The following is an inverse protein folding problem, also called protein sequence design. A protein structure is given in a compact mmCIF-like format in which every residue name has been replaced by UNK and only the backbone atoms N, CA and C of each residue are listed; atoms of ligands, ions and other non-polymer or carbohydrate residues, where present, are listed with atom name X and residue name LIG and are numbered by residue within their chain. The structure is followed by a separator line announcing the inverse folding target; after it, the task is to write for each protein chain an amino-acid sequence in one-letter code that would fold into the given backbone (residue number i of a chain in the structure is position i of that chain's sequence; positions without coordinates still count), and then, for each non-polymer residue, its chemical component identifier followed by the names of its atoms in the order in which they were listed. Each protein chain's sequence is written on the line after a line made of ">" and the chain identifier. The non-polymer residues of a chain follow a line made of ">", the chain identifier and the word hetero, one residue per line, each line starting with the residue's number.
data_IF_129918780449
#
_entry.id   IF_129918780449
#
_cell.length_a   1.000
_cell.length_b   1.000
_cell.length_c   1.000
_cell.angle_alpha   90.00
_cell.angle_beta   90.00
_cell.angle_gamma   90.00
#
_symmetry.space_group_name_H-M   'P 1'
#
loop_
_entity.id
_entity.type
_entity.pdbx_description
1 polymer ?
#
# COMPACT_ATOMS: atom_id res chain seq x y z
N UNK A 1 42.40 -34.97 -17.69
CA UNK A 1 40.95 -34.74 -18.21
C UNK A 1 39.70 -34.91 -17.03
N UNK A 2 39.29 -35.90 -16.28
CA UNK A 2 38.43 -35.62 -15.56
C UNK A 2 38.21 -34.32 -14.67
N UNK A 3 39.53 -33.45 -14.02
CA UNK A 3 39.63 -32.79 -13.04
C UNK A 3 39.57 -31.56 -14.15
N UNK A 4 39.69 -31.36 -15.18
CA UNK A 4 39.64 -30.22 -15.84
C UNK A 4 38.34 -29.77 -16.00
N UNK A 5 37.33 -31.10 -16.88
CA UNK A 5 36.01 -30.81 -17.30
C UNK A 5 35.10 -30.38 -15.92
N UNK A 6 35.72 -30.72 -14.68
CA UNK A 6 35.02 -30.53 -13.24
C UNK A 6 34.65 -28.99 -13.24
N UNK A 7 36.19 -28.71 -13.42
CA UNK A 7 36.62 -26.97 -13.01
C UNK A 7 35.86 -26.00 -14.23
N UNK A 8 35.78 -26.70 -15.24
CA UNK A 8 35.08 -25.87 -16.64
C UNK A 8 33.68 -26.08 -16.13
N UNK A 9 33.11 -27.07 -15.66
CA UNK A 9 31.74 -27.49 -15.10
C UNK A 9 31.02 -25.85 -14.46
N UNK A 10 32.04 -25.91 -13.45
CA UNK A 10 32.03 -25.08 -12.42
C UNK A 10 31.83 -23.49 -12.14
N UNK A 11 32.75 -23.37 -13.32
CA UNK A 11 33.09 -21.79 -13.91
C UNK A 11 31.40 -21.68 -14.90
N UNK A 12 31.39 -22.54 -15.54
CA UNK A 12 30.07 -22.53 -16.42
C UNK A 12 28.67 -22.11 -15.73
N UNK A 13 28.82 -22.98 -14.72
CA UNK A 13 27.22 -22.70 -13.15
C UNK A 13 27.41 -21.18 -12.30
N UNK A 14 28.52 -21.07 -12.53
CA UNK A 14 28.86 -19.94 -12.18
C UNK A 14 28.82 -18.26 -12.35
N UNK A 15 29.14 -18.44 -13.72
CA UNK A 15 28.96 -17.42 -15.00
C UNK A 15 27.40 -17.74 -15.33
N UNK A 16 26.37 -18.58 -15.64
CA UNK A 16 24.97 -18.73 -15.93
C UNK A 16 24.40 -17.99 -14.58
N UNK A 17 24.86 -18.81 -13.31
CA UNK A 17 24.53 -18.14 -12.09
C UNK A 17 24.66 -16.25 -12.08
N UNK A 18 25.87 -15.81 -11.99
CA UNK A 18 26.07 -14.60 -12.36
C UNK A 18 25.55 -13.73 -13.85
N UNK A 19 25.02 -14.15 -14.69
CA UNK A 19 24.20 -13.74 -16.13
C UNK A 19 23.07 -13.73 -15.85
N UNK A 20 22.41 -14.76 -15.18
CA UNK A 20 21.11 -14.64 -15.03
C UNK A 20 20.92 -13.76 -13.53
N UNK A 21 21.39 -13.35 -12.22
CA UNK A 21 21.38 -12.51 -11.27
C UNK A 21 21.46 -11.34 -12.03
N UNK A 22 22.36 -10.66 -12.81
CA UNK A 22 22.83 -9.59 -13.46
C UNK A 22 21.11 -9.27 -14.40
N UNK A 23 20.78 -10.23 -14.92
CA UNK A 23 19.33 -10.13 -15.62
C UNK A 23 18.41 -9.80 -14.93
N UNK A 24 18.17 -10.65 -13.64
CA UNK A 24 17.16 -10.38 -12.91
C UNK A 24 17.02 -8.67 -12.01
N UNK A 25 18.29 -8.36 -12.17
CA UNK A 25 18.67 -6.72 -11.15
C UNK A 25 18.32 -5.95 -12.68
N UNK A 26 18.52 -6.10 -14.08
CA UNK A 26 18.33 -5.06 -14.59
C UNK A 26 17.03 -4.01 -14.63
N UNK A 27 16.96 -2.88 -14.16
CA UNK A 27 15.84 -2.25 -14.19
C UNK A 27 15.22 -2.51 -15.85
N UNK A 28 14.13 -2.53 -16.10
CA UNK A 28 13.38 -1.68 -16.91
C UNK A 28 12.19 -0.89 -17.01
N UNK A 29 11.63 -0.51 -18.33
CA UNK A 29 10.80 0.68 -18.49
C UNK A 29 9.40 0.33 -18.27
N UNK A 30 8.59 1.22 -17.36
CA UNK A 30 7.57 0.87 -16.84
C UNK A 30 6.66 1.72 -17.54
N UNK A 31 5.79 0.87 -18.20
CA UNK A 31 4.68 1.51 -18.76
C UNK A 31 3.32 2.38 -17.92
N UNK A 32 2.33 3.05 -19.14
CA UNK A 32 1.82 4.17 -17.98
C UNK A 32 0.71 3.15 -17.74
N UNK A 33 -0.07 2.12 -18.55
CA UNK A 33 -0.97 1.45 -17.69
C UNK A 33 -0.30 0.91 -16.37
N UNK A 34 1.13 0.23 -16.24
CA UNK A 34 1.44 -0.96 -15.37
C UNK A 34 1.90 0.32 -14.12
N UNK A 35 1.42 2.00 -14.23
CA UNK A 35 2.26 2.87 -13.52
C UNK A 35 0.27 3.06 -12.72
N UNK A 36 -0.54 3.14 -13.10
CA UNK A 36 -2.20 3.15 -13.21
C UNK A 36 -2.38 2.03 -12.20
N UNK A 37 -1.85 0.41 -12.50
CA UNK A 37 -2.62 -0.75 -11.97
C UNK A 37 -1.53 -0.90 -10.24
N UNK A 38 -0.37 -0.54 -10.48
CA UNK A 38 0.50 -0.32 -9.17
C UNK A 38 -0.45 0.80 -8.43
N UNK A 39 -0.75 1.76 -8.70
CA UNK A 39 -0.96 2.98 -7.81
C UNK A 39 -2.40 2.53 -7.41
N UNK A 40 -2.99 2.16 -8.04
CA UNK A 40 -4.89 1.69 -7.83
C UNK A 40 -4.55 0.46 -6.74
N UNK A 41 -3.05 -0.61 -6.81
CA UNK A 41 -3.09 -1.76 -5.78
C UNK A 41 -2.80 -0.69 -4.62
N UNK A 42 -1.63 -0.14 -4.70
CA UNK A 42 -1.17 0.63 -3.46
C UNK A 42 -2.85 1.24 -2.74
N UNK A 43 -3.71 2.22 -3.73
CA UNK A 43 -4.61 2.60 -3.07
C UNK A 43 -5.43 1.81 -2.27
N UNK A 44 -5.55 0.47 -2.73
CA UNK A 44 -6.39 -0.89 -2.24
C UNK A 44 -5.87 -0.89 -0.91
N UNK A 45 -4.90 -0.98 -0.21
CA UNK A 45 -3.80 -1.77 0.59
C UNK A 45 -3.44 -0.05 1.83
N UNK A 46 -3.64 1.17 1.06
CA UNK A 46 -2.92 2.13 1.49
C UNK A 46 -4.59 2.38 2.80
N UNK A 47 -4.09 2.36 3.81
CA UNK A 47 -5.01 2.42 5.17
C UNK A 47 -4.93 2.58 6.47
N UNK A 48 -4.85 3.94 7.00
CA UNK A 48 -4.47 4.16 8.13
C UNK A 48 -5.02 3.48 9.18
N UNK A 49 -4.02 3.51 10.07
CA UNK A 49 -4.56 2.54 11.11
C UNK A 49 -4.01 3.65 13.08
N UNK A 50 -5.17 3.49 13.42
CA UNK A 50 -4.76 4.50 14.60
C UNK A 50 -4.39 4.12 15.67
N UNK A 51 -4.14 2.95 15.45
CA UNK A 51 -2.81 2.54 16.66
C UNK A 51 -1.72 2.24 16.73
N UNK A 52 -1.19 2.12 15.68
CA UNK A 52 -0.01 2.59 14.78
C UNK A 52 0.23 3.48 14.91
N UNK A 53 -0.71 4.31 14.29
CA UNK A 53 -0.42 5.56 13.52
C UNK A 53 0.16 5.45 12.13
N UNK A 54 0.16 4.45 11.34
CA UNK A 54 0.79 4.69 10.16
C UNK A 54 -0.02 3.99 9.14
N UNK A 55 -0.31 4.54 7.64
CA UNK A 55 -1.12 3.80 6.87
C UNK A 55 -0.57 2.96 5.88
N UNK A 56 0.36 2.25 5.95
CA UNK A 56 0.98 1.41 5.39
C UNK A 56 2.09 1.04 6.29
N UNK A 57 2.18 -0.08 7.36
CA UNK A 57 3.29 -0.40 8.41
C UNK A 57 4.39 -0.73 7.88
N UNK A 58 5.35 -1.28 8.53
CA UNK A 58 6.71 -1.91 7.68
C UNK A 58 6.52 -3.42 8.26
N UNK A 59 7.00 -4.18 7.23
CA UNK A 59 6.83 -5.76 7.56
C UNK A 59 7.80 -5.90 6.44
N UNK A 60 8.79 -7.30 6.92
CA UNK A 60 9.58 -8.07 5.25
C UNK A 60 8.69 -8.62 4.84
N UNK A 61 8.16 -9.05 5.44
CA UNK A 61 6.90 -10.81 4.52
C UNK A 61 5.65 -10.06 4.88
N UNK A 62 4.51 -10.29 4.11
CA UNK A 62 3.42 -9.54 4.20
C UNK A 62 3.06 -11.07 5.23
N UNK A 63 3.41 -11.98 5.62
CA UNK A 63 3.01 -12.91 6.78
C UNK A 63 3.49 -12.09 8.48
N UNK A 64 4.31 -10.88 7.95
CA UNK A 64 4.68 -10.35 9.29
C UNK A 64 4.11 -9.29 9.56
N UNK A 65 3.10 -8.61 8.45
CA UNK A 65 2.78 -7.91 8.11
C UNK A 65 2.11 -7.55 10.08
N UNK A 66 1.45 -6.26 10.40
CA UNK A 66 0.75 -6.48 11.67
C UNK A 66 -1.10 -6.87 11.21
N UNK A 67 -1.10 -7.71 11.61
CA UNK A 67 -2.82 -8.45 11.88
C UNK A 67 -3.81 -7.59 11.47
N UNK A 68 -3.77 -6.61 12.85
CA UNK A 68 -4.74 -5.43 12.72
C UNK A 68 -4.63 -4.76 11.49
N UNK A 69 -3.77 -4.40 10.26
CA UNK A 69 -3.79 -3.46 9.55
C UNK A 69 -4.23 -4.36 8.34
N UNK A 70 -4.11 -5.86 8.41
CA UNK A 70 -4.12 -6.91 7.44
C UNK A 70 -5.58 -6.58 7.46
N UNK A 71 -6.24 -6.97 8.63
CA UNK A 71 -8.05 -7.17 8.52
C UNK A 71 -8.86 -5.83 8.24
N UNK A 72 -8.40 -4.99 8.55
CA UNK A 72 -8.46 -3.26 8.16
C UNK A 72 -8.58 -3.19 6.54
N UNK A 73 -7.36 -3.38 6.02
CA UNK A 73 -7.51 -3.66 4.63
C UNK A 73 -8.22 -4.28 3.86
N UNK A 74 -8.36 -5.84 4.49
CA UNK A 74 -9.81 -6.86 3.94
C UNK A 74 -11.16 -5.54 4.32
N UNK A 75 -11.33 -5.19 5.26
CA UNK A 75 -12.82 -4.51 6.18
C UNK A 75 -13.06 -3.14 4.72
N UNK A 76 -11.99 -2.86 4.63
CA UNK A 76 -12.28 -1.62 3.37
C UNK A 76 -12.30 -1.80 2.24
N UNK A 77 -12.22 -3.20 1.40
CA UNK A 77 -12.45 -3.79 0.48
C UNK A 77 -13.45 -4.41 0.30
N UNK A 78 -14.30 -4.48 1.16
CA UNK A 78 -15.81 -5.71 1.47
C UNK A 78 -16.73 -4.70 0.95
N UNK A 79 -17.63 -5.71 0.14
CA UNK A 79 -18.92 -5.25 -0.37
C UNK A 79 -19.88 -5.04 0.27
N UNK A 80 -19.78 -6.51 1.48
CA UNK A 80 -20.67 -6.35 2.42
C UNK A 80 -20.73 -6.07 3.49
N UNK A 81 -21.73 -6.04 4.30
CA UNK A 81 -21.71 -5.58 5.63
C UNK A 81 -22.17 -6.88 6.66
N UNK A 82 -22.44 -8.29 5.89
CA UNK A 82 -22.56 -9.71 6.97
C UNK A 82 -22.29 -11.02 5.68
N UNK A 83 -21.07 -11.55 6.39
CA UNK A 83 -20.07 -12.24 5.60
C UNK A 83 -20.27 -13.80 6.62
N UNK A 84 -20.04 -14.87 5.75
CA UNK A 84 -19.28 -15.58 6.02
C UNK A 84 -17.42 -15.80 6.08
N UNK A 85 -17.45 -16.67 7.54
CA UNK A 85 -15.63 -16.89 7.26
C UNK A 85 -14.95 -16.86 6.08
N UNK A 86 -15.01 -17.79 5.56
CA UNK A 86 -14.48 -17.44 3.84
C UNK A 86 -14.63 -16.86 2.70
N UNK A 87 -15.78 -15.94 3.08
CA UNK A 87 -15.35 -14.72 2.87
C UNK A 87 -14.37 -13.87 2.80
N UNK A 88 -14.46 -13.55 4.39
CA UNK A 88 -13.11 -12.52 4.61
C UNK A 88 -11.98 -13.24 4.28
N UNK A 89 -11.99 -14.74 4.15
CA UNK A 89 -10.08 -15.01 3.93
C UNK A 89 -9.99 -15.19 2.59
N UNK A 90 -10.78 -15.35 1.66
CA UNK A 90 -11.49 -15.05 0.79
C UNK A 90 -11.00 -14.11 -0.53
N UNK A 91 -11.27 -12.88 0.64
CA UNK A 91 -10.98 -11.40 0.04
C UNK A 91 -9.53 -11.42 0.41
N UNK A 92 -9.30 -11.86 1.58
CA UNK A 92 -7.86 -11.69 2.22
C UNK A 92 -6.90 -11.97 1.13
N UNK A 93 -7.05 -12.93 0.70
CA UNK A 93 -6.00 -13.71 -0.45
C UNK A 93 -6.40 -12.81 -1.79
N UNK A 94 -7.58 -12.66 -2.62
CA UNK A 94 -7.72 -11.48 -3.42
C UNK A 94 -6.51 -10.23 -3.44
N UNK A 95 -6.54 -9.81 -2.18
CA UNK A 95 -5.59 -8.58 -1.90
C UNK A 95 -4.10 -8.89 -1.53
N UNK A 96 -4.08 -9.58 -0.98
CA UNK A 96 -2.61 -10.28 -0.44
C UNK A 96 -2.00 -11.11 -1.51
N UNK A 97 -1.98 -12.26 -1.97
CA UNK A 97 -1.82 -13.21 -3.00
C UNK A 97 -2.33 -14.56 -1.73
N UNK A 98 -2.03 -15.88 -2.98
CA UNK A 98 -2.21 -17.37 -2.32
C UNK A 98 -1.24 -16.98 -1.40
N UNK A 99 0.06 -16.55 -1.16
CA UNK A 99 1.12 -16.82 -0.05
C UNK A 99 0.53 -16.06 1.68
N UNK A 100 -0.47 -15.48 1.71
CA UNK A 100 -0.85 -15.30 2.71
C UNK A 100 -1.35 -16.52 3.24
N UNK A 101 -0.80 -16.48 4.59
CA UNK A 101 -0.48 -17.69 5.80
C UNK A 101 -1.84 -17.01 6.99
N UNK A 102 -1.72 -16.01 7.05
CA UNK A 102 -3.02 -15.42 8.36
C UNK A 102 -3.95 -15.64 8.02
N UNK A 103 -4.56 -16.46 9.22
CA UNK A 103 -6.01 -16.63 9.62
C UNK A 103 -7.04 -15.51 10.15
N UNK A 104 -8.27 -14.86 9.52
CA UNK A 104 -9.02 -14.52 10.16
C UNK A 104 -9.17 -15.22 11.44
N UNK A 105 -9.57 -14.07 12.97
CA UNK A 105 -9.45 -14.50 14.14
C UNK A 105 -11.04 -14.99 14.05
N UNK A 106 -11.42 -16.28 15.16
CA UNK A 106 -12.84 -16.72 14.62
C UNK A 106 -13.51 -15.57 15.41
N UNK A 107 -13.17 -14.98 16.82
CA UNK A 107 -13.75 -14.38 17.33
C UNK A 107 -14.06 -12.86 16.80
N UNK A 108 -13.50 -12.53 15.89
CA UNK A 108 -13.59 -11.51 14.96
C UNK A 108 -12.55 -10.40 15.14
N UNK A 109 -12.18 -9.14 14.34
CA UNK A 109 -11.35 -7.77 14.64
C UNK A 109 -11.93 -6.84 14.98
N UNK A 110 -11.57 -6.07 15.16
CA UNK A 110 -11.91 -4.85 15.82
C UNK A 110 -12.91 -4.22 15.14
N UNK A 111 -12.50 -4.40 14.03
CA UNK A 111 -14.04 -3.65 12.82
C UNK A 111 -14.67 -4.66 12.67
N UNK A 112 -14.44 -5.89 12.46
CA UNK A 112 -15.45 -7.18 11.65
C UNK A 112 -15.75 -8.18 13.22
N UNK A 113 -16.64 -8.29 13.54
CA UNK A 113 -17.06 -8.87 14.74
C UNK A 113 -17.83 -10.08 14.61
N UNK A 114 -17.86 -11.19 15.03
CA UNK A 114 -18.94 -11.94 15.28
C UNK A 114 -20.30 -11.94 15.89
N UNK A 115 -21.62 -12.00 15.02
CA UNK A 115 -23.04 -12.61 15.81
C UNK A 115 -23.15 -13.42 16.28
N UNK A 116 -23.44 -13.89 17.22
CA UNK A 116 -23.48 -15.19 17.67
C UNK A 116 -25.26 -15.55 17.08
N UNK A 117 -26.25 -14.44 16.83
CA UNK A 117 -27.59 -14.71 16.30
C UNK A 117 -27.81 -15.12 15.35
N UNK A 118 -27.34 -14.24 14.55
CA UNK A 118 -27.47 -14.56 13.06
C UNK A 118 -26.36 -15.42 12.24
N UNK A 119 -25.07 -15.97 13.40
CA UNK A 119 -23.85 -17.08 12.60
C UNK A 119 -22.87 -16.40 12.03
N UNK A 120 -23.20 -15.00 11.61
CA UNK A 120 -22.14 -13.89 10.65
C UNK A 120 -21.25 -13.27 11.60
N UNK A 121 -20.50 -12.54 10.77
CA UNK A 121 -19.58 -11.49 10.51
C UNK A 121 -19.86 -9.98 10.15
N UNK A 122 -20.05 -9.59 11.29
CA UNK A 122 -20.50 -7.86 10.87
C UNK A 122 -19.17 -7.02 10.49
N UNK A 123 -18.95 -6.53 9.21
CA UNK A 123 -18.27 -5.19 9.21
C UNK A 123 -19.04 -3.66 9.88
N UNK A 124 -18.13 -3.53 10.59
CA UNK A 124 -18.60 -1.86 11.42
C UNK A 124 -18.38 -1.06 10.21
N UNK A 125 -19.38 0.17 10.51
CA UNK A 125 -19.11 1.25 9.44
C UNK A 125 -17.86 1.63 9.60
N UNK A 126 -17.31 2.63 8.37
CA UNK A 126 -16.18 3.40 8.77
C UNK A 126 -16.65 5.15 9.30
N UNK A 127 -15.82 5.15 10.06
CA UNK A 127 -16.11 6.89 10.60
C UNK A 127 -15.87 7.67 9.89
N UNK A 128 -16.31 9.00 9.65
CA UNK A 128 -16.08 10.29 9.03
C UNK A 128 -14.74 10.24 9.96
N UNK A 129 -13.69 10.33 8.81
CA UNK A 129 -12.53 11.30 9.08
C UNK A 129 -12.43 12.52 8.66
N UNK A 130 -11.63 13.37 8.92
CA UNK A 130 -12.05 14.84 8.75
C UNK A 130 -10.55 15.36 8.04
N UNK A 131 -9.61 13.94 8.11
CA UNK A 131 -8.01 14.20 7.62
C UNK A 131 -8.13 13.07 6.17
N UNK A 132 -7.58 13.64 5.48
CA UNK A 132 -7.17 12.42 4.00
C UNK A 132 -5.83 11.86 4.38
N UNK A 133 -5.59 11.06 4.36
CA UNK A 133 -3.88 10.13 4.31
C UNK A 133 -3.80 9.83 2.95
N UNK A 134 -3.26 10.24 2.79
CA UNK A 134 -2.38 10.51 1.09
C UNK A 134 -1.24 9.99 0.46
N UNK A 135 -1.30 9.45 -0.89
CA UNK A 135 0.75 9.07 -0.98
C UNK A 135 0.39 9.60 -2.41
N UNK A 136 1.74 9.87 -2.94
CA UNK A 136 2.63 10.04 -4.48
C UNK A 136 3.46 9.37 -4.82
N UNK A 137 3.33 8.83 -5.81
CA UNK A 137 4.56 7.84 -6.21
C UNK A 137 5.64 8.59 -6.97
N UNK A 138 6.81 8.70 -6.18
CA UNK A 138 7.48 9.29 -6.09
C UNK A 138 8.36 8.27 -7.28
N UNK A 139 9.01 6.96 -7.31
CA UNK A 139 9.57 6.50 -8.21
C UNK A 139 9.05 4.87 -8.65
N UNK A 140 8.93 4.24 -9.59
CA UNK A 140 8.93 2.85 -9.71
C UNK A 140 10.17 2.68 -10.45
N UNK A 141 10.60 1.35 -9.85
CA UNK A 141 11.64 0.26 -10.32
C UNK A 141 11.23 -1.18 -10.79
N UNK A 142 11.33 -1.36 -11.85
CA UNK A 142 10.95 -2.52 -12.43
C UNK A 142 12.27 -3.92 -12.68
N UNK A 143 11.99 -4.91 -11.99
CA UNK A 143 12.95 -5.81 -12.07
C UNK A 143 12.09 -7.10 -12.52
N UNK A 144 11.96 -7.54 -14.22
CA UNK A 144 11.31 -8.85 -14.36
C UNK A 144 9.47 -9.17 -13.91
N UNK A 145 9.61 -9.06 -13.03
CA UNK A 145 7.75 -9.88 -12.10
C UNK A 145 7.96 -8.57 -10.97
N UNK A 146 8.72 -7.96 -10.62
CA UNK A 146 9.07 -7.52 -9.05
C UNK A 146 9.14 -5.94 -9.11
N UNK A 147 8.57 -4.99 -8.63
CA UNK A 147 8.37 -3.39 -8.60
C UNK A 147 9.00 -3.17 -6.99
N UNK A 148 10.00 -2.02 -7.24
CA UNK A 148 9.90 -1.59 -5.95
C UNK A 148 9.83 -0.29 -6.21
N UNK A 149 8.21 0.43 -5.23
CA UNK A 149 7.94 1.85 -5.35
C UNK A 149 8.36 2.13 -4.28
N UNK A 150 8.66 3.80 -4.54
CA UNK A 150 9.37 4.69 -3.52
C UNK A 150 7.79 5.52 -3.73
N UNK A 151 7.41 5.76 -2.51
CA UNK A 151 5.82 7.04 -2.42
C UNK A 151 6.47 7.49 -1.28
N UNK A 152 5.48 8.64 -1.24
CA UNK A 152 5.31 9.88 -0.22
C UNK A 152 4.64 9.99 0.29
N UNK A 153 4.15 9.66 1.60
CA UNK A 153 2.87 10.02 2.07
C UNK A 153 3.15 11.35 3.38
N UNK A 154 1.94 11.84 2.74
CA UNK A 154 1.27 13.80 3.40
C UNK A 154 0.05 13.57 3.70
N UNK A 155 -0.45 14.12 4.52
CA UNK A 155 -1.75 14.44 5.13
C UNK A 155 -1.96 15.74 4.42
N UNK A 156 -3.59 15.62 4.16
CA UNK A 156 -4.13 17.12 4.07
C UNK A 156 -5.04 17.06 5.07
N UNK A 157 -4.92 18.68 5.82
CA UNK A 157 -5.88 18.54 7.13
C UNK A 157 -6.56 20.10 6.63
N UNK A 158 -8.34 20.06 6.78
CA UNK A 158 -9.17 20.96 6.67
C UNK A 158 -10.01 21.10 8.13
N UNK A 159 -9.17 21.39 9.01
CA UNK A 159 -9.35 21.51 10.73
C UNK A 159 -10.27 23.06 10.25
N UNK A 160 -9.96 23.78 9.56
CA UNK A 160 -10.58 25.03 9.27
C UNK A 160 -11.70 25.35 8.62
N UNK A 161 -12.07 23.81 8.06
CA UNK A 161 -13.29 23.43 7.12
C UNK A 161 -14.92 23.80 8.20
N UNK A 162 -14.07 23.05 9.57
CA UNK A 162 -15.26 23.26 10.40
C UNK A 162 -15.80 23.92 11.17
N UNK A 163 -15.71 25.49 10.39
CA UNK A 163 -16.57 26.30 10.95
C UNK A 163 -17.15 26.84 9.83
N UNK A 164 -16.91 26.66 8.67
CA UNK A 164 -17.38 27.33 6.85
C UNK A 164 -18.98 26.80 7.25
N UNK A 165 -20.14 28.00 7.39
CA UNK A 165 -21.18 27.66 7.18
C UNK A 165 -22.01 27.79 5.83
N UNK A 166 -21.04 28.46 4.94
CA UNK A 166 -21.43 28.75 3.49
C UNK A 166 -20.16 27.84 2.46
N UNK A 167 -20.96 27.17 1.89
CA UNK A 167 -20.00 26.22 0.94
C UNK A 167 -19.48 26.81 0.22
N UNK A 168 -19.03 28.16 -0.37
CA UNK A 168 -18.68 29.09 -0.82
C UNK A 168 -17.40 29.33 0.04
N UNK A 169 -17.51 29.67 0.74
CA UNK A 169 -16.60 30.10 2.07
C UNK A 169 -15.09 29.88 1.74
N UNK A 170 -14.18 30.10 1.10
CA UNK A 170 -12.66 29.77 1.23
C UNK A 170 -12.01 29.52 2.09
N UNK A 171 -11.55 28.54 2.29
CA UNK A 171 -10.77 28.21 3.71
C UNK A 171 -9.35 27.43 3.31
N UNK A 172 -8.48 27.55 3.99
CA UNK A 172 -7.07 27.09 3.95
C UNK A 172 -6.97 25.31 4.24
N UNK A 173 -6.32 24.65 3.21
CA UNK A 173 -5.86 23.12 3.12
C UNK A 173 -4.48 23.49 3.71
N UNK A 174 -4.48 22.54 4.96
CA UNK A 174 -2.95 22.59 4.88
C UNK A 174 -2.23 20.88 4.81
N UNK A 175 -0.74 21.17 3.67
CA UNK A 175 -0.49 19.89 3.81
C UNK A 175 0.29 19.74 4.65
N UNK A 176 0.60 18.71 4.89
CA UNK A 176 0.93 18.52 6.26
C UNK A 176 2.31 17.03 6.02
N UNK A 177 3.02 16.88 6.31
CA UNK A 177 4.00 15.44 6.81
C UNK A 177 3.71 14.88 8.09
N UNK A 178 3.62 13.43 7.98
CA UNK A 178 3.67 12.81 9.48
C UNK A 178 3.69 12.80 10.61
N UNK A 179 4.42 13.97 10.86
CA UNK A 179 4.68 14.51 12.22
C UNK A 179 4.09 15.75 12.43
N UNK A 180 3.11 15.65 11.83
CA UNK A 180 1.63 17.23 11.59
C UNK A 180 2.77 18.72 11.20
N UNK A 181 4.00 18.60 10.49
CA UNK A 181 4.53 19.65 10.30
C UNK A 181 4.02 20.07 9.13
N UNK A 182 3.18 21.94 8.83
CA UNK A 182 3.08 22.14 8.23
C UNK A 182 3.70 22.36 6.97
N UNK A 183 4.05 21.92 5.35
CA UNK A 183 4.89 22.24 4.66
C UNK A 183 4.67 22.85 3.82
N UNK A 184 3.20 23.35 3.46
CA UNK A 184 2.28 24.11 2.48
C UNK A 184 1.13 24.35 3.08
N UNK A 185 0.03 25.74 2.14
CA UNK A 185 -0.87 26.03 2.34
C UNK A 185 -1.34 26.15 1.12
N UNK A 186 -2.58 25.94 0.69
CA UNK A 186 -3.01 26.31 -0.51
C UNK A 186 -4.62 26.36 0.01
N UNK A 187 -5.35 26.79 -0.65
CA UNK A 187 -7.09 27.50 -0.53
C UNK A 187 -7.67 26.11 -1.27
N UNK A 188 -8.75 25.88 -0.77
CA UNK A 188 -10.01 24.78 -0.79
C UNK A 188 -10.25 25.52 -2.47
N UNK A 189 -10.29 26.51 -2.76
CA UNK A 189 -11.10 26.85 -4.43
C UNK A 189 -9.23 26.18 -5.22
N UNK A 190 -8.73 26.15 -5.10
CA UNK A 190 -7.74 25.23 -6.04
C UNK A 190 -7.71 24.21 -6.41
N UNK A 191 -7.09 23.46 -7.24
CA UNK A 191 -7.46 22.36 -8.32
C UNK A 191 -6.56 21.01 -7.16
N UNK A 192 -6.66 20.51 -7.41
CA UNK A 192 -6.49 18.96 -6.60
C UNK A 192 -4.78 18.88 -7.06
N UNK A 193 -4.99 18.73 -8.63
CA UNK A 193 -3.47 18.73 -9.36
C UNK A 193 -2.68 20.16 -9.09
N UNK A 194 -3.09 21.10 -8.40
CA UNK A 194 -1.86 22.40 -8.03
C UNK A 194 -1.64 21.40 -6.36
N UNK A 195 -1.99 20.96 -5.49
CA UNK A 195 -2.11 20.32 -4.49
C UNK A 195 -0.78 19.21 -4.48
N UNK A 196 -0.92 18.51 -5.67
CA UNK A 196 -0.28 17.79 -6.38
C UNK A 196 1.44 18.27 -6.52
N UNK A 197 1.25 19.26 -7.23
CA UNK A 197 2.35 20.05 -7.86
C UNK A 197 3.20 20.94 -6.42
N UNK A 198 2.34 20.89 -5.25
CA UNK A 198 3.11 21.82 -4.36
C UNK A 198 3.49 20.48 -3.29
N UNK A 199 2.79 19.53 -3.14
CA UNK A 199 3.71 18.37 -2.45
C UNK A 199 5.20 17.89 -3.57
N UNK A 200 4.80 17.53 -4.81
CA UNK A 200 6.35 17.27 -5.61
C UNK A 200 7.44 18.79 -5.49
N UNK A 201 7.12 19.54 -5.30
CA UNK A 201 8.19 20.66 -4.75
C UNK A 201 8.52 21.24 -3.74
N UNK A 202 7.82 20.28 -2.58
CA UNK A 202 8.24 20.12 -1.73
C UNK A 202 8.83 18.61 -1.15
N UNK A 203 8.96 17.59 -1.81
CA UNK A 203 8.94 16.24 -2.14
C UNK A 203 10.23 15.81 -0.80
N UNK A 204 11.16 16.19 -0.30
CA UNK A 204 11.73 15.90 0.52
C UNK A 204 11.37 16.05 1.77
N UNK A 205 10.62 17.15 2.22
CA UNK A 205 10.49 17.31 3.59
C UNK A 205 8.95 16.19 4.16
N UNK A 206 8.95 15.53 2.97
CA UNK A 206 7.74 14.30 3.35
C UNK A 206 8.40 12.93 3.68
N UNK A 207 7.89 11.94 4.58
CA UNK A 207 8.49 10.63 4.73
C UNK A 207 8.24 10.20 3.23
N UNK A 208 9.15 9.18 3.38
CA UNK A 208 9.74 8.45 1.96
C UNK A 208 9.40 6.94 2.61
N UNK A 209 8.40 6.31 1.71
CA UNK A 209 8.38 4.43 2.05
C UNK A 209 8.76 4.03 1.14
N UNK A 210 9.23 2.70 1.11
CA UNK A 210 9.72 1.83 -0.31
C UNK A 210 8.53 0.50 -0.18
N UNK A 211 7.87 0.15 -0.83
CA UNK A 211 6.97 -0.87 -1.23
C UNK A 211 7.69 -1.42 -2.43
N UNK A 212 7.81 -3.25 -1.70
CA UNK A 212 8.21 -4.08 -2.91
C UNK A 212 7.06 -4.56 -3.46
N UNK A 213 7.12 -4.76 -4.15
CA UNK A 213 5.19 -5.28 -5.15
C UNK A 213 6.17 -6.73 -5.83
N UNK A 214 4.80 -7.72 -5.60
CA UNK A 214 5.46 -9.21 -7.01
C UNK A 214 3.80 -9.06 -7.72
N UNK A 215 4.42 -9.42 -9.19
CA UNK A 215 3.60 -9.48 -10.27
C UNK A 215 3.34 -10.84 -10.06
N UNK A 216 2.05 -11.94 -10.33
CA UNK A 216 1.96 -13.07 -10.33
C UNK A 216 2.16 -13.63 -11.39
N UNK A 217 1.63 -15.28 -11.87
CA UNK A 217 1.96 -15.85 -13.29
C UNK A 217 0.41 -15.30 -14.05
N UNK A 218 -0.72 -14.93 -12.72
CA UNK A 218 -2.04 -14.51 -13.59
C UNK A 218 -2.14 -12.94 -13.56
N UNK A 219 -0.91 -11.95 -13.38
CA UNK A 219 -0.42 -10.72 -14.04
C UNK A 219 -0.90 -9.95 -12.66
N UNK A 220 -1.54 -10.80 -11.43
CA UNK A 220 -2.31 -9.87 -10.35
C UNK A 220 -0.82 -9.15 -9.67
N UNK A 221 -0.47 -8.00 -8.83
CA UNK A 221 0.09 -7.36 -7.99
C UNK A 221 -0.12 -7.65 -7.04
N UNK A 222 1.05 -7.86 -6.14
CA UNK A 222 0.75 -8.27 -4.43
C UNK A 222 1.72 -7.21 -4.22
N UNK A 223 1.56 -7.29 -2.61
CA UNK A 223 2.35 -6.44 -1.50
C UNK A 223 3.70 -7.80 -1.01
N UNK A 224 4.90 -7.76 -1.34
CA UNK A 224 6.12 -8.38 -0.51
C UNK A 224 6.55 -7.94 1.01
N UNK A 225 6.58 -6.85 0.82
CA UNK A 225 7.30 -5.79 2.19
C UNK A 225 7.57 -4.06 1.67
N UNK A 226 7.58 -3.83 3.14
CA UNK A 226 7.13 -2.40 3.19
C UNK A 226 8.53 -1.90 4.03
N UNK A 227 9.65 -0.84 3.47
CA UNK A 227 10.31 -0.75 4.00
C UNK A 227 10.71 1.08 4.76
#
# INVERSE_FOLDING_TARGET
>A
MKKLLAIIGILLMIFIGMFTYKNNLKQRNVNVSEVEEIEQYIQKVYMWEEITGEALPKFDNINNAPDLWVWEVVKKNLEEFELDYNQIQDKAKEIFGDNLKKQFPKDGSEYIYYDENSGKYIATGIGLDTQDDLFLIKQIKKYKNKYQVEIVEYLEDYENAMGVEDENEEYDIYIKNLKQETIATIKSSESESKRIELVKQNINNFTTKTINLIKDKKGKIYVESVE
#
